data_IF_540605789589
#
_entry.id   IF_540605789589
#
_cell.length_a   1.000
_cell.length_b   1.000
_cell.length_c   1.000
_cell.angle_alpha   90.00
_cell.angle_beta   90.00
_cell.angle_gamma   90.00
#
_symmetry.space_group_name_H-M   'P 1'
#
loop_
_entity.id
_entity.type
_entity.pdbx_description
1 polymer ?
#
# COMPACT_ATOMS: atom_id res chain seq x y z
N UNK A 1 9.93 4.78 17.81
CA UNK A 1 8.24 4.64 17.79
C UNK A 1 7.75 5.95 18.73
N UNK A 2 6.56 6.02 18.33
CA UNK A 2 6.20 7.77 19.08
C UNK A 2 5.27 6.93 20.66
N UNK A 3 5.37 7.88 21.15
CA UNK A 3 4.79 7.76 22.58
C UNK A 3 3.47 7.72 22.71
N UNK A 4 2.46 8.20 21.42
CA UNK A 4 0.87 7.62 21.44
C UNK A 4 0.84 6.47 21.04
N UNK A 5 1.92 6.01 19.87
CA UNK A 5 1.73 4.33 19.25
C UNK A 5 2.00 3.32 20.64
N UNK A 6 3.13 3.83 20.73
CA UNK A 6 3.62 3.14 22.48
C UNK A 6 2.38 2.43 23.41
N UNK A 7 1.46 3.55 23.84
CA UNK A 7 0.41 3.77 24.60
C UNK A 7 -0.61 2.78 24.25
N UNK A 8 -1.22 3.35 22.75
CA UNK A 8 -1.93 2.08 22.36
C UNK A 8 -1.88 1.00 21.86
N UNK A 9 -0.27 0.21 21.87
CA UNK A 9 -0.17 -0.85 21.64
C UNK A 9 -0.01 -1.46 23.22
N UNK A 10 0.29 -1.21 24.58
CA UNK A 10 0.09 -1.24 25.59
C UNK A 10 -1.21 -1.85 25.90
N UNK A 11 -2.20 -1.73 25.05
CA UNK A 11 -3.74 -1.21 25.83
C UNK A 11 -4.17 -2.21 24.59
N UNK A 12 -5.00 -1.85 23.85
CA UNK A 12 -5.91 -2.70 22.35
C UNK A 12 -5.63 -2.54 21.64
N UNK A 13 -4.07 -2.09 21.11
CA UNK A 13 -3.66 -2.34 19.38
C UNK A 13 -3.95 -1.60 18.41
N UNK A 14 -5.22 -0.36 18.83
CA UNK A 14 -5.59 0.14 17.88
C UNK A 14 -4.52 0.55 16.91
N UNK A 15 -3.77 0.45 16.22
CA UNK A 15 -3.04 1.27 15.46
C UNK A 15 -3.16 0.73 14.31
N UNK A 16 -2.85 1.23 13.42
CA UNK A 16 -2.72 1.71 11.71
C UNK A 16 -1.58 2.22 11.36
N UNK A 17 -0.85 0.88 10.90
CA UNK A 17 0.53 1.88 9.78
C UNK A 17 0.65 1.91 8.77
N UNK A 18 1.06 3.27 8.32
CA UNK A 18 0.96 3.97 7.11
C UNK A 18 2.25 3.99 6.44
N UNK A 19 2.62 3.63 5.55
CA UNK A 19 3.83 3.30 4.18
C UNK A 19 4.41 4.96 3.92
N UNK A 20 5.33 5.05 3.56
CA UNK A 20 5.89 6.72 3.49
C UNK A 20 6.39 6.75 1.51
N UNK A 21 6.53 5.53 1.15
CA UNK A 21 6.65 5.40 -0.42
C UNK A 21 5.63 6.65 -1.13
N UNK A 22 4.40 6.64 -0.64
CA UNK A 22 3.47 7.14 -1.32
C UNK A 22 3.80 8.82 -1.00
N UNK A 23 4.21 9.09 0.11
CA UNK A 23 4.51 10.79 0.32
C UNK A 23 5.80 11.23 -0.58
N UNK A 24 7.09 10.31 -1.00
CA UNK A 24 7.96 10.41 -0.96
C UNK A 24 8.04 10.40 -2.33
N UNK A 25 7.43 9.30 -3.28
CA UNK A 25 7.48 8.95 -4.58
C UNK A 25 6.30 8.79 -5.73
N UNK A 26 5.22 8.77 -4.95
CA UNK A 26 3.70 8.22 -4.85
C UNK A 26 3.13 9.54 -5.58
N UNK A 27 3.21 10.87 -4.91
CA UNK A 27 3.32 12.01 -5.28
C UNK A 27 3.65 13.29 -5.40
N UNK A 28 3.45 14.16 -6.38
CA UNK A 28 3.94 15.73 -6.35
C UNK A 28 3.74 16.46 -4.83
N UNK A 29 4.92 17.32 -4.59
CA UNK A 29 4.71 17.94 -4.07
C UNK A 29 3.62 19.26 -4.00
N UNK A 30 2.47 20.13 -3.24
CA UNK A 30 2.36 19.52 -2.33
C UNK A 30 1.19 18.87 -2.15
N UNK A 31 0.89 18.04 -3.14
CA UNK A 31 -0.25 17.06 -2.95
C UNK A 31 -0.26 15.68 -2.06
N UNK A 32 1.57 15.48 -1.87
CA UNK A 32 1.94 14.22 -1.15
C UNK A 32 1.58 14.39 0.34
N UNK A 33 2.27 15.85 1.01
CA UNK A 33 2.52 16.23 2.22
C UNK A 33 0.51 16.42 3.00
N UNK A 34 -0.49 16.81 1.64
CA UNK A 34 -1.59 16.79 2.08
C UNK A 34 -2.28 15.35 2.13
N UNK A 35 -2.23 14.67 1.49
CA UNK A 35 -2.66 13.76 1.24
C UNK A 35 -2.05 12.73 2.75
N UNK A 36 -0.52 12.72 2.91
CA UNK A 36 -0.33 12.05 4.34
C UNK A 36 -0.83 12.61 5.32
N UNK A 37 -1.47 14.17 5.47
CA UNK A 37 -1.41 14.60 6.67
C UNK A 37 -3.22 14.32 7.13
N UNK A 38 -3.68 14.32 5.78
CA UNK A 38 -5.53 13.55 5.13
C UNK A 38 -5.41 12.21 5.65
N UNK A 39 -4.89 11.18 5.48
CA UNK A 39 -4.65 9.65 5.98
C UNK A 39 -4.66 9.48 7.26
N UNK A 40 -3.50 10.31 7.71
CA UNK A 40 -3.50 10.20 9.51
C UNK A 40 -4.72 10.64 10.23
N UNK A 41 -5.13 11.86 9.64
CA UNK A 41 -6.36 12.57 10.22
C UNK A 41 -7.83 11.52 10.11
N UNK A 42 -7.38 10.59 9.10
CA UNK A 42 -8.81 9.74 8.67
C UNK A 42 -8.53 8.45 9.24
N UNK A 43 -8.01 8.00 9.84
CA UNK A 43 -7.30 7.15 11.17
C UNK A 43 -8.16 7.37 12.34
N UNK A 44 -7.33 8.75 12.73
CA UNK A 44 -7.64 9.28 13.92
C UNK A 44 -9.69 9.09 14.45
N UNK A 45 -9.97 10.19 13.45
CA UNK A 45 -11.54 10.18 13.21
C UNK A 45 -12.11 8.55 13.01
N UNK A 46 -11.83 7.83 12.15
CA UNK A 46 -12.24 5.77 12.75
C UNK A 46 -11.86 5.45 13.69
N UNK A 47 -11.19 6.65 14.57
CA UNK A 47 -11.19 6.23 16.53
C UNK A 47 -9.76 4.68 16.24
N UNK A 48 -9.07 4.94 15.30
CA UNK A 48 -7.42 3.89 15.74
C UNK A 48 -6.39 5.64 15.56
N UNK A 49 -4.98 4.93 16.00
CA UNK A 49 -4.13 5.68 15.64
C UNK A 49 -3.56 5.27 14.93
N UNK A 50 -3.22 6.38 14.08
CA UNK A 50 -2.14 6.46 12.87
C UNK A 50 -0.52 6.10 13.73
N UNK A 51 -0.10 5.15 12.87
CA UNK A 51 1.31 5.10 12.78
C UNK A 51 2.01 4.84 11.47
N UNK A 52 2.76 6.44 10.85
CA UNK A 52 3.24 6.34 9.88
C UNK A 52 4.68 5.93 9.76
N UNK A 53 5.06 5.22 8.81
CA UNK A 53 6.60 4.62 9.21
C UNK A 53 7.93 5.07 8.28
N UNK A 54 8.86 5.40 8.45
CA UNK A 54 9.83 5.90 7.98
C UNK A 54 11.09 6.05 7.89
N UNK A 55 11.96 5.79 7.68
CA UNK A 55 13.71 6.02 8.20
C UNK A 55 13.90 7.07 8.05
N UNK A 56 14.21 8.32 9.01
CA UNK A 56 14.99 9.83 9.13
C UNK A 56 16.07 9.61 9.83
N UNK A 57 16.88 9.94 9.08
CA UNK A 57 18.68 10.08 9.50
C UNK A 57 19.22 8.98 9.88
N UNK A 58 18.65 7.53 9.21
CA UNK A 58 19.08 6.43 9.49
C UNK A 58 18.60 6.07 10.80
N UNK A 59 17.37 6.40 11.51
CA UNK A 59 16.73 6.12 12.57
C UNK A 59 15.26 6.00 11.81
N UNK A 60 15.11 4.36 12.32
CA UNK A 60 13.40 3.79 11.76
C UNK A 60 12.50 4.38 13.15
N UNK A 61 11.45 4.96 12.25
CA UNK A 61 10.45 5.89 13.39
C UNK A 61 9.50 5.33 12.86
N UNK A 62 8.58 4.54 13.78
CA UNK A 62 7.05 4.33 13.83
C UNK A 62 6.09 5.39 14.64
N UNK A 63 5.48 5.75 13.89
CA UNK A 63 4.59 6.78 14.17
C UNK A 63 5.80 8.26 14.17
N UNK A 64 5.50 8.88 12.50
CA UNK A 64 6.26 9.98 12.48
C UNK A 64 5.72 11.73 12.92
N UNK A 65 6.47 12.40 13.37
CA UNK A 65 6.00 13.80 13.50
C UNK A 65 5.64 14.47 12.12
N UNK A 66 5.21 15.70 12.10
CA UNK A 66 4.62 16.34 11.42
C UNK A 66 6.21 16.91 10.62
N UNK A 67 7.52 17.19 11.43
CA UNK A 67 8.68 17.45 10.36
C UNK A 67 9.04 16.67 9.97
N UNK A 68 8.87 15.01 10.14
CA UNK A 68 9.51 14.19 9.23
C UNK A 68 8.51 13.78 8.00
N UNK A 69 7.26 14.08 7.93
CA UNK A 69 6.58 14.30 7.35
C UNK A 69 6.62 14.80 5.88
N UNK A 70 7.14 16.53 6.56
CA UNK A 70 8.00 17.85 5.82
C UNK A 70 9.07 17.21 5.23
N UNK A 71 9.66 16.61 5.74
CA UNK A 71 11.01 15.91 5.23
C UNK A 71 11.37 15.20 4.24
N UNK A 72 10.27 14.25 4.38
CA UNK A 72 9.77 13.23 3.71
C UNK A 72 9.24 13.43 1.74
N UNK A 73 8.20 14.58 2.27
CA UNK A 73 7.62 15.08 1.68
C UNK A 73 8.36 16.21 0.20
N UNK A 74 8.89 16.99 1.01
CA UNK A 74 10.10 17.87 0.41
C UNK A 74 11.18 17.57 -0.19
N UNK A 75 11.65 16.36 0.56
CA UNK A 75 13.42 15.81 0.20
C UNK A 75 13.00 14.54 -1.50
N UNK A 76 11.47 14.36 -1.33
CA UNK A 76 10.99 14.13 -2.65
C UNK A 76 11.33 14.75 -4.06
N UNK A 77 11.36 16.42 -3.96
CA UNK A 77 11.81 17.22 -5.28
C UNK A 77 13.19 16.80 -5.96
N UNK A 78 13.22 17.02 -7.08
CA UNK A 78 14.32 17.09 -8.00
C UNK A 78 15.88 17.05 -7.19
N UNK A 79 16.11 15.61 -7.29
CA UNK A 79 17.35 15.10 -6.45
C UNK A 79 17.85 14.61 -5.41
N UNK A 80 16.44 14.70 -4.54
CA UNK A 80 16.94 15.43 -3.06
C UNK A 80 17.19 14.33 -2.35
N UNK A 81 17.37 13.95 -1.50
CA UNK A 81 18.07 13.28 -0.09
C UNK A 81 17.17 12.39 0.20
N UNK A 82 15.90 11.90 -0.50
CA UNK A 82 15.14 10.37 0.08
C UNK A 82 15.08 9.26 -0.50
N UNK A 83 15.41 8.57 -0.04
CA UNK A 83 15.33 7.34 -1.08
C UNK A 83 14.15 6.38 -0.52
N UNK A 84 13.92 5.55 -1.99
CA UNK A 84 12.68 4.42 -1.56
C UNK A 84 13.26 3.15 -0.97
N UNK A 85 12.78 2.45 -0.01
CA UNK A 85 13.33 1.73 0.81
C UNK A 85 12.17 0.70 0.96
N UNK A 86 12.95 -1.03 0.13
CA UNK A 86 12.03 -1.90 0.34
C UNK A 86 12.96 -2.82 2.05
N UNK A 87 12.23 -3.70 2.48
CA UNK A 87 12.70 -4.38 3.54
C UNK A 87 14.71 -4.55 3.23
N UNK A 88 14.82 -4.87 2.54
CA UNK A 88 16.34 -5.16 2.13
C UNK A 88 16.94 -3.86 2.12
N UNK A 89 17.04 -2.70 2.02
CA UNK A 89 17.71 -1.79 1.86
C UNK A 89 17.06 -1.07 3.67
N UNK A 90 16.67 -1.72 4.23
CA UNK A 90 16.21 -1.15 5.49
C UNK A 90 17.70 -0.69 6.21
N UNK A 91 18.35 -2.03 6.05
CA UNK A 91 19.55 -1.91 6.97
C UNK A 91 21.28 -1.22 6.94
N UNK A 92 20.79 -0.95 5.30
CA UNK A 92 21.86 0.41 4.24
C UNK A 92 21.39 1.66 4.73
N UNK A 93 20.25 2.06 4.64
CA UNK A 93 19.72 3.39 5.07
C UNK A 93 19.95 3.57 6.38
N UNK A 94 19.68 2.75 7.62
CA UNK A 94 20.27 2.74 8.82
C UNK A 94 21.73 2.96 8.98
N UNK A 95 22.49 2.28 8.38
CA UNK A 95 24.01 2.39 8.49
C UNK A 95 24.27 3.72 7.91
N UNK A 96 23.72 3.95 6.93
CA UNK A 96 24.33 5.46 6.23
C UNK A 96 23.77 6.75 6.60
N UNK A 97 22.87 7.00 7.54
CA UNK A 97 22.47 8.03 8.10
C UNK A 97 21.25 8.23 6.94
N UNK A 98 20.64 7.98 6.14
CA UNK A 98 19.56 8.11 5.01
C UNK A 98 18.59 8.52 5.92
N UNK A 99 17.45 8.95 5.10
CA UNK A 99 16.26 9.42 5.27
C UNK A 99 15.71 7.96 3.70
N UNK A 100 14.15 8.09 4.16
CA UNK A 100 13.64 6.53 3.02
C UNK A 100 11.98 7.00 3.31
N UNK A 101 11.26 6.90 2.47
CA UNK A 101 10.49 6.34 2.51
C UNK A 101 10.22 4.85 2.44
N UNK A 102 9.13 4.12 3.17
CA UNK A 102 9.02 2.37 2.99
C UNK A 102 8.29 2.50 1.93
N UNK A 103 8.28 0.70 1.52
CA UNK A 103 7.44 0.39 0.47
C UNK A 103 6.16 -0.42 1.16
N UNK A 104 5.21 -1.06 0.88
CA UNK A 104 4.93 -1.55 1.62
C UNK A 104 5.22 -3.12 2.32
N UNK A 105 6.62 -3.47 1.87
CA UNK A 105 7.17 -4.34 2.64
C UNK A 105 7.84 -4.48 3.20
N UNK A 106 8.62 -3.34 3.40
CA UNK A 106 9.54 -2.16 4.62
C UNK A 106 8.36 -1.80 6.11
N UNK A 107 7.20 -1.61 5.26
CA UNK A 107 6.03 -1.14 6.47
C UNK A 107 5.41 -2.03 7.21
N UNK A 108 5.10 -3.17 6.43
CA UNK A 108 4.78 -4.19 7.38
C UNK A 108 5.60 -4.91 7.94
N UNK A 109 7.05 -5.06 7.87
CA UNK A 109 8.10 -5.82 8.62
C UNK A 109 8.48 -5.08 9.74
N UNK A 110 8.50 -3.90 9.57
CA UNK A 110 8.46 -2.45 10.45
C UNK A 110 7.28 -2.82 11.88
N UNK A 111 6.35 -2.90 10.87
CA UNK A 111 4.58 -2.65 12.17
C UNK A 111 4.50 -3.78 12.54
N UNK A 112 5.05 -5.21 12.05
CA UNK A 112 4.69 -6.47 12.74
C UNK A 112 5.91 -6.38 13.84
N UNK A 113 7.33 -6.23 13.23
CA UNK A 113 8.17 -5.91 14.49
C UNK A 113 7.57 -5.13 15.43
N UNK A 114 7.08 -4.31 15.69
CA UNK A 114 6.46 -2.71 16.48
C UNK A 114 4.86 -3.72 17.33
N UNK A 115 4.64 -4.61 16.69
CA UNK A 115 3.57 -5.37 17.26
C UNK A 115 2.17 -4.95 16.64
N UNK A 116 2.23 -3.86 15.71
CA UNK A 116 1.01 -4.00 14.67
C UNK A 116 0.67 -4.51 13.53
N UNK A 117 -0.85 -5.39 14.14
CA UNK A 117 -1.29 -6.13 12.86
C UNK A 117 -1.98 -5.67 11.69
N UNK A 118 -1.94 -4.14 11.76
CA UNK A 118 -2.64 -3.70 10.23
C UNK A 118 -2.27 -2.37 9.94
N UNK A 119 -2.07 -2.44 8.54
CA UNK A 119 -1.22 -1.53 7.84
C UNK A 119 -2.53 -1.09 6.39
N UNK A 120 -3.12 0.37 6.29
CA UNK A 120 -3.48 0.69 4.84
C UNK A 120 -2.49 0.97 3.89
N UNK A 121 -2.78 1.13 2.71
CA UNK A 121 -2.25 1.75 1.80
C UNK A 121 -3.18 1.79 0.33
N UNK A 122 -2.44 2.57 -0.74
CA UNK A 122 -3.30 2.44 -1.33
C UNK A 122 -3.42 0.93 -2.34
N UNK A 123 -2.31 0.55 -2.89
CA UNK A 123 -2.14 -0.94 -3.71
C UNK A 123 -0.66 -1.89 -3.01
N UNK A 124 -0.91 -2.40 -3.32
CA UNK A 124 0.24 -3.31 -3.13
C UNK A 124 0.66 -4.11 -4.11
N UNK A 125 2.32 -3.89 -4.35
CA UNK A 125 3.40 -4.49 -5.69
C UNK A 125 2.74 -5.60 -5.27
N UNK A 126 3.46 -6.52 -7.01
CA UNK A 126 3.09 -7.59 -7.47
C UNK A 126 4.04 -7.89 -8.82
N UNK A 127 3.22 -9.17 -9.85
CA UNK A 127 4.06 -9.40 -10.94
C UNK A 127 3.83 -7.95 -11.82
N UNK A 128 5.24 -7.78 -12.40
CA UNK A 128 4.72 -6.42 -13.48
C UNK A 128 4.83 -7.26 -14.58
N UNK A 129 3.74 -7.11 -15.57
CA UNK A 129 3.92 -7.76 -17.17
C UNK A 129 4.83 -8.16 -17.94
N UNK A 130 5.16 -8.99 -18.23
CA UNK A 130 6.66 -9.93 -18.45
C UNK A 130 7.44 -10.65 -17.05
N UNK A 131 6.64 -10.47 -15.96
CA UNK A 131 7.45 -10.84 -15.11
C UNK A 131 7.65 -12.29 -14.89
N UNK A 132 7.41 -12.82 -15.59
CA UNK A 132 7.78 -14.60 -16.12
C UNK A 132 8.92 -14.71 -16.31
N UNK A 133 9.60 -13.71 -17.36
CA UNK A 133 10.26 -14.01 -18.40
C UNK A 133 12.00 -12.93 -17.54
N UNK A 134 10.94 -11.99 -16.46
CA UNK A 134 12.01 -10.82 -16.59
C UNK A 134 12.80 -11.30 -14.98
N UNK A 135 11.74 -11.70 -13.96
CA UNK A 135 11.56 -11.97 -12.83
C UNK A 135 11.33 -10.64 -11.95
N UNK A 136 11.02 -9.36 -11.92
CA UNK A 136 10.56 -7.97 -12.17
C UNK A 136 8.86 -8.55 -11.43
N UNK A 137 9.66 -8.70 -9.86
CA UNK A 137 8.22 -9.06 -8.88
C UNK A 137 8.55 -8.56 -7.32
N UNK A 138 7.51 -8.16 -7.12
CA UNK A 138 7.75 -6.93 -6.08
C UNK A 138 8.00 -8.04 -5.09
N UNK A 139 8.84 -7.12 -4.15
CA UNK A 139 9.18 -7.85 -2.62
C UNK A 139 8.09 -8.09 -1.87
N UNK A 140 7.13 -7.09 -1.96
CA UNK A 140 6.09 -6.87 -1.32
C UNK A 140 5.16 -8.03 -1.08
N UNK A 141 5.39 -9.43 -2.18
CA UNK A 141 4.55 -10.60 -2.21
C UNK A 141 5.54 -11.56 -1.03
N UNK A 142 6.69 -11.29 -1.38
CA UNK A 142 7.75 -11.96 -0.35
C UNK A 142 7.73 -11.72 1.48
N UNK A 143 7.32 -10.38 1.59
CA UNK A 143 7.23 -9.50 2.72
C UNK A 143 5.79 -9.92 3.27
N UNK A 144 5.08 -10.46 2.53
CA UNK A 144 3.70 -10.51 3.10
C UNK A 144 3.67 -12.47 3.45
N UNK A 145 4.30 -12.84 2.76
CA UNK A 145 4.76 -14.38 2.95
C UNK A 145 5.09 -14.53 4.38
N UNK A 146 6.15 -13.83 4.85
CA UNK A 146 6.61 -14.12 5.79
C UNK A 146 6.14 -13.02 7.48
N UNK A 147 5.67 -12.11 6.97
CA UNK A 147 5.22 -11.06 8.27
C UNK A 147 3.41 -11.22 8.23
N UNK A 148 2.77 -11.10 9.65
CA UNK A 148 1.60 -11.22 10.29
C UNK A 148 1.06 -10.09 10.33
N UNK A 149 1.05 -9.36 9.18
CA UNK A 149 0.39 -7.98 9.22
C UNK A 149 -0.84 -7.87 8.06
N UNK A 150 -1.81 -7.72 8.31
CA UNK A 150 -3.23 -7.23 7.66
C UNK A 150 -2.88 -6.09 6.85
N UNK A 151 -3.11 -6.43 5.45
CA UNK A 151 -2.28 -5.05 4.48
C UNK A 151 -3.78 -4.63 3.84
N UNK A 152 -4.65 -3.75 4.14
CA UNK A 152 -5.99 -2.85 3.52
C UNK A 152 -5.46 -1.94 2.67
N UNK A 153 -5.80 -2.11 0.85
CA UNK A 153 -5.71 -1.79 -0.04
C UNK A 153 -6.96 -1.94 -1.20
N UNK A 154 -6.74 -1.29 -1.98
CA UNK A 154 -7.47 -1.70 -3.75
C UNK A 154 -7.05 -2.74 -4.24
N UNK A 155 -6.15 -3.71 -3.60
CA UNK A 155 -5.64 -4.59 -4.94
C UNK A 155 -4.44 -4.42 -5.04
N UNK A 156 -3.57 -5.18 -6.01
CA UNK A 156 -2.30 -4.99 -6.34
C UNK A 156 -3.04 -3.35 -7.20
N UNK A 157 -2.04 -2.44 -7.58
CA UNK A 157 -1.73 -2.11 -8.62
C UNK A 157 -1.97 -1.90 -9.76
N UNK A 158 -3.08 -1.09 -10.53
CA UNK A 158 -3.47 -0.95 -11.35
C UNK A 158 -2.75 -1.34 -12.93
N UNK A 159 -1.51 -1.15 -12.62
CA UNK A 159 -0.06 -1.63 -13.69
C UNK A 159 0.36 -2.63 -13.45
N UNK A 160 -0.04 -3.57 -12.96
CA UNK A 160 0.96 -4.92 -12.73
C UNK A 160 0.18 -6.10 -13.38
N UNK A 161 0.54 -7.19 -13.42
CA UNK A 161 -0.17 -8.70 -13.52
C UNK A 161 -0.84 -8.98 -12.46
N UNK A 162 -2.50 -9.31 -12.70
CA UNK A 162 -3.21 -9.16 -11.50
C UNK A 162 -3.55 -11.05 -11.83
N UNK A 163 -3.69 -11.42 -12.33
CA UNK A 163 -3.93 -12.78 -12.59
C UNK A 163 -2.85 -13.40 -11.98
N UNK A 164 -1.38 -13.32 -12.40
CA UNK A 164 0.15 -13.74 -12.03
C UNK A 164 0.44 -12.99 -10.42
N UNK A 165 -0.15 -12.14 -10.03
CA UNK A 165 0.29 -11.62 -8.84
C UNK A 165 -0.64 -12.66 -8.00
N UNK A 166 -1.88 -13.02 -7.85
CA UNK A 166 -2.48 -13.65 -7.19
C UNK A 166 -2.13 -14.74 -7.40
N UNK A 167 -1.75 -15.70 -8.31
CA UNK A 167 -0.92 -17.13 -8.45
C UNK A 167 0.50 -17.33 -7.59
N UNK A 168 1.06 -15.86 -7.50
CA UNK A 168 2.30 -15.77 -7.01
C UNK A 168 2.31 -16.11 -5.45
N UNK A 169 0.75 -14.86 -4.98
CA UNK A 169 0.13 -14.88 -3.43
C UNK A 169 -0.34 -16.19 -2.80
N UNK A 170 -1.15 -17.10 -3.78
CA UNK A 170 -1.26 -18.50 -3.03
C UNK A 170 -0.34 -19.47 -3.28
N UNK A 171 0.47 -19.30 -4.22
CA UNK A 171 1.83 -20.17 -4.13
C UNK A 171 2.57 -19.73 -2.97
N UNK A 172 2.65 -18.57 -1.93
CA UNK A 172 3.28 -18.00 -1.51
C UNK A 172 2.56 -18.01 0.29
N UNK A 173 1.09 -18.45 0.33
CA UNK A 173 0.16 -18.88 1.36
C UNK A 173 -0.20 -17.56 1.87
N UNK A 174 -0.46 -16.50 1.49
CA UNK A 174 -0.78 -14.99 1.35
C UNK A 174 -2.36 -14.85 0.83
N UNK A 175 -3.24 -15.23 2.25
CA UNK A 175 -4.52 -15.14 1.47
C UNK A 175 -5.12 -13.81 0.84
N UNK A 176 -5.64 -13.53 -0.30
CA UNK A 176 -6.24 -12.10 -0.89
C UNK A 176 -7.94 -12.24 -0.53
N UNK A 177 -8.61 -11.42 0.38
CA UNK A 177 -9.80 -11.60 0.50
C UNK A 177 -10.45 -10.03 0.05
N UNK A 178 -11.61 -10.27 -0.88
CA UNK A 178 -12.11 -9.12 -1.22
C UNK A 178 -13.65 -8.40 0.19
N UNK A 179 -13.44 -7.15 0.48
CA UNK A 179 -14.45 -6.80 1.60
C UNK A 179 -15.54 -6.12 0.47
N UNK A 180 -16.09 -6.96 1.07
CA UNK A 180 -17.93 -7.10 0.33
C UNK A 180 -17.84 -6.96 -0.81
N UNK A 181 -17.08 -7.82 -1.42
CA UNK A 181 -17.33 -8.20 -2.89
C UNK A 181 -16.63 -9.80 -3.32
N UNK A 182 -16.80 -10.29 -3.51
CA UNK A 182 -16.28 -11.68 -4.24
C UNK A 182 -14.90 -11.36 -5.80
N UNK A 183 -14.92 -10.31 -6.26
CA UNK A 183 -14.04 -9.89 -7.30
C UNK A 183 -12.65 -9.26 -6.63
N UNK A 184 -11.43 -9.53 -7.05
CA UNK A 184 -10.63 -8.71 -7.13
C UNK A 184 -10.92 -7.02 -7.51
N UNK A 185 -10.42 -6.27 -6.76
CA UNK A 185 -10.48 -4.83 -7.18
C UNK A 185 -9.10 -4.13 -7.57
N UNK A 186 -9.24 -3.98 -8.96
CA UNK A 186 -8.27 -3.79 -9.84
C UNK A 186 -7.79 -2.26 -10.07
N UNK A 187 -7.33 -1.93 -8.37
CA UNK A 187 -6.71 -0.29 -8.23
C UNK A 187 -8.09 0.84 -8.18
N UNK A 188 -7.71 1.26 -9.90
CA UNK A 188 -8.69 1.88 -10.43
C UNK A 188 -9.80 1.93 -10.85
N UNK A 189 -10.18 0.04 -10.96
CA UNK A 189 -11.91 -0.45 -11.37
C UNK A 189 -12.23 -1.23 -10.28
N UNK A 190 -13.30 -0.89 -9.98
CA UNK A 190 -13.89 -1.60 -8.81
C UNK A 190 -13.66 -3.25 -8.55
N UNK A 191 -14.13 -3.75 -9.38
CA UNK A 191 -14.14 -5.62 -10.10
C UNK A 191 -13.11 -6.03 -11.22
N UNK A 192 -12.68 -6.96 -11.30
CA UNK A 192 -11.72 -7.27 -11.75
C UNK A 192 -12.33 -8.79 -12.37
N UNK A 193 -11.80 -9.63 -13.59
CA UNK A 193 -12.83 -11.03 -13.42
C UNK A 193 -12.23 -11.82 -12.71
N UNK A 194 -11.22 -11.32 -11.95
CA UNK A 194 -10.58 -12.32 -11.10
C UNK A 194 -11.25 -12.59 -10.11
N UNK A 195 -11.70 -13.93 -9.03
CA UNK A 195 -12.47 -14.51 -8.14
C UNK A 195 -11.33 -14.58 -6.61
N UNK A 196 -12.05 -14.03 -5.77
CA UNK A 196 -11.39 -14.07 -4.36
C UNK A 196 -12.50 -14.11 -3.30
N UNK A 197 -12.38 -14.97 -1.87
CA UNK A 197 -13.08 -14.85 -0.98
C UNK A 197 -13.33 -13.77 -0.63
N UNK A 198 -15.04 -13.67 -0.21
CA UNK A 198 -15.49 -11.76 0.28
C UNK A 198 -15.31 -12.12 1.80
N UNK A 199 -15.05 -10.96 2.28
CA UNK A 199 -15.52 -10.87 3.43
C UNK A 199 -16.71 -9.92 3.78
N UNK A 200 -17.90 -10.22 4.27
CA UNK A 200 -18.95 -9.91 4.72
C UNK A 200 -18.60 -8.68 5.70
N UNK A 201 -18.26 -7.34 5.32
CA UNK A 201 -17.97 -6.82 6.88
C UNK A 201 -17.03 -6.86 7.31
N UNK A 202 -16.89 -5.83 8.37
CA UNK A 202 -16.31 -5.75 9.29
C UNK A 202 -15.64 -7.15 10.80
N UNK A 203 -16.93 -7.46 10.86
CA UNK A 203 -16.97 -8.88 11.84
C UNK A 203 -15.59 -9.93 11.28
N UNK A 204 -16.33 -10.21 9.76
CA UNK A 204 -16.37 -10.84 9.01
C UNK A 204 -14.32 -11.17 8.61
N UNK A 205 -13.73 -9.43 8.63
CA UNK A 205 -12.84 -9.05 8.65
C UNK A 205 -11.36 -9.52 9.79
N UNK A 206 -12.10 -9.01 11.19
CA UNK A 206 -11.54 -9.65 12.20
C UNK A 206 -11.70 -10.97 12.93
N UNK A 207 -12.67 -11.55 12.38
CA UNK A 207 -12.61 -13.23 12.72
C UNK A 207 -11.46 -13.90 12.08
N UNK A 208 -11.28 -13.09 10.83
CA UNK A 208 -10.19 -13.71 9.92
C UNK A 208 -8.61 -13.70 10.47
N UNK A 209 -8.78 -12.54 10.96
CA UNK A 209 -7.30 -12.13 11.53
C UNK A 209 -7.28 -12.73 13.03
N UNK A 210 -8.19 -12.96 13.82
CA UNK A 210 -7.87 -13.59 15.03
C UNK A 210 -8.06 -15.33 14.70
N UNK A 211 -8.75 -15.84 13.60
CA UNK A 211 -7.95 -17.59 13.25
C UNK A 211 -6.99 -17.56 12.64
N UNK A 212 -6.27 -16.59 12.26
CA UNK A 212 -4.83 -16.03 11.79
C UNK A 212 -3.58 -16.06 12.93
N UNK A 213 -4.18 -15.35 13.94
CA UNK A 213 -3.14 -15.38 14.87
C UNK A 213 -3.37 -16.66 15.70
N UNK A 214 -4.34 -17.50 15.89
CA UNK A 214 -4.56 -18.56 16.63
C UNK A 214 -4.17 -19.85 15.97
N UNK A 215 -3.49 -19.66 15.03
CA UNK A 215 -2.72 -20.68 14.04
C UNK A 215 -1.32 -20.79 13.89
N UNK A 216 -0.95 -19.46 14.49
CA UNK A 216 0.47 -18.81 14.44
C UNK A 216 0.69 -18.59 12.97
N UNK A 217 0.08 -18.51 12.15
CA UNK A 217 -0.07 -18.33 10.56
C UNK A 217 1.31 -17.38 10.33
N UNK A 218 2.26 -17.48 9.68
CA UNK A 218 3.66 -16.13 9.66
C UNK A 218 2.92 -15.35 8.78
N UNK A 219 2.39 -15.75 7.49
CA UNK A 219 1.82 -14.79 6.21
C UNK A 219 0.69 -13.67 6.94
N UNK A 220 0.95 -12.30 6.18
CA UNK A 220 0.19 -11.63 6.22
C UNK A 220 -1.28 -11.58 5.19
N UNK A 221 -2.31 -10.83 5.06
CA UNK A 221 -3.20 -10.82 4.77
C UNK A 221 -3.62 -9.69 3.86
N UNK A 222 -3.76 -10.12 2.54
CA UNK A 222 -4.48 -9.04 1.63
C UNK A 222 -6.14 -8.34 1.76
N UNK A 223 -6.20 -7.68 2.31
CA UNK A 223 -7.89 -7.06 2.16
C UNK A 223 -7.91 -6.02 1.22
N UNK A 224 -8.56 -6.61 0.28
CA UNK A 224 -8.68 -5.87 -1.10
C UNK A 224 -10.55 -5.24 -1.44
N UNK A 225 -9.94 -3.66 -0.75
CA UNK A 225 -11.72 -3.05 -0.78
C UNK A 225 -11.80 -1.95 -2.18
N UNK A 226 -12.40 -2.44 -2.50
CA UNK A 226 -13.29 -1.77 -3.53
C UNK A 226 -12.68 0.03 -3.66
N UNK A 227 -12.27 0.37 -5.16
CA UNK A 227 -12.32 1.97 -4.75
C UNK A 227 -13.71 2.46 -4.75
N UNK A 228 -13.53 4.10 -4.11
CA UNK A 228 -14.98 4.41 -4.44
C UNK A 228 -15.68 4.87 -5.83
N UNK A 229 -16.92 4.35 -5.56
CA UNK A 229 -17.51 3.77 -7.18
C UNK A 229 -17.47 4.80 -8.21
N UNK A 230 -18.14 6.36 -7.61
CA UNK A 230 -18.00 7.67 -8.56
C UNK A 230 -16.99 7.90 -9.05
N UNK A 231 -15.69 7.60 -8.21
CA UNK A 231 -14.63 8.44 -9.15
C UNK A 231 -13.82 6.61 -9.64
N UNK A 232 -14.36 5.46 -9.49
CA UNK A 232 -13.82 4.34 -10.47
C UNK A 232 -13.87 4.23 -11.97
N UNK A 233 -12.82 3.72 -12.97
CA UNK A 233 -12.87 3.31 -14.16
C UNK A 233 -13.89 2.56 -14.66
N UNK A 234 -14.49 2.71 -15.62
CA UNK A 234 -14.72 1.55 -16.37
C UNK A 234 -13.68 0.39 -16.79
N UNK A 235 -13.81 -0.82 -16.51
CA UNK A 235 -13.02 -2.05 -16.98
C UNK A 235 -12.26 -1.65 -18.45
N UNK A 236 -13.48 -1.42 -19.06
CA UNK A 236 -12.61 -1.52 -21.07
C UNK A 236 -12.57 -0.13 -21.05
N UNK A 237 -12.47 1.03 -20.79
CA UNK A 237 -11.83 2.21 -21.02
C UNK A 237 -10.58 2.32 -20.27
N UNK A 238 -10.28 1.77 -18.67
CA UNK A 238 -9.49 1.57 -18.20
C UNK A 238 -7.69 0.56 -18.86
N UNK A 239 -8.64 -0.31 -19.45
CA UNK A 239 -7.86 -1.32 -19.96
C UNK A 239 -7.43 -0.51 -21.73
N UNK A 240 -8.09 0.00 -22.27
CA UNK A 240 -7.41 0.73 -23.60
C UNK A 240 -6.58 2.17 -23.47
N UNK A 241 -6.50 2.65 -21.93
CA UNK A 241 -5.30 3.73 -21.14
C UNK A 241 -4.13 2.82 -20.76
N UNK A 242 -4.49 1.39 -20.16
CA UNK A 242 -3.09 1.18 -20.14
C UNK A 242 -2.59 0.72 -21.34
N UNK A 243 -3.31 0.05 -21.82
CA UNK A 243 -2.64 -0.71 -23.46
C UNK A 243 -1.63 -0.11 -24.20
N UNK A 244 -2.24 1.70 -24.22
CA UNK A 244 -1.66 2.91 -24.82
C UNK A 244 -0.80 3.23 -24.35
N UNK A 245 -0.44 3.01 -22.92
CA UNK A 245 0.77 3.48 -21.49
C UNK A 245 1.71 2.48 -22.23
N UNK A 246 1.20 1.15 -21.96
CA UNK A 246 2.22 -0.04 -22.46
C UNK A 246 2.78 0.10 -23.77
N UNK A 247 2.08 0.44 -25.17
CA UNK A 247 2.68 0.97 -26.18
C UNK A 247 3.99 2.01 -26.24
N UNK A 248 3.36 2.89 -25.77
CA UNK A 248 3.94 4.11 -25.68
C UNK A 248 5.25 3.68 -24.89
N UNK A 249 5.16 3.22 -24.19
CA UNK A 249 6.67 2.89 -22.94
C UNK A 249 7.38 1.87 -24.12
N UNK A 250 6.83 0.54 -24.29
CA UNK A 250 8.04 -0.24 -25.42
C UNK A 250 8.44 0.76 -26.56
N UNK A 251 7.78 1.64 -27.21
CA UNK A 251 8.07 2.92 -28.29
C UNK A 251 9.10 3.61 -28.06
N UNK A 252 9.38 4.03 -26.80
CA UNK A 252 10.66 5.06 -25.49
C UNK A 252 11.25 3.72 -25.53
N UNK A 253 11.06 3.14 -25.23
CA UNK A 253 12.39 2.29 -24.55
C UNK A 253 12.33 1.87 -23.46
N UNK A 254 11.12 2.74 -22.00
CA UNK A 254 11.25 2.80 -20.99
C UNK A 254 11.24 1.37 -20.32
N UNK A 255 11.99 0.76 -19.57
CA UNK A 255 11.79 -0.16 -18.87
C UNK A 255 12.60 0.08 -17.55
N UNK A 256 12.37 -1.30 -16.82
CA UNK A 256 12.68 -1.63 -15.58
C UNK A 256 11.96 -0.69 -14.18
N UNK A 257 12.76 0.00 -13.38
CA UNK A 257 12.50 1.25 -12.76
C UNK A 257 11.79 2.20 -13.22
N UNK A 258 11.85 2.66 -14.61
CA UNK A 258 11.96 3.58 -14.76
C UNK A 258 9.76 3.55 -15.73
N UNK A 259 9.47 1.94 -15.58
CA UNK A 259 8.22 1.75 -16.22
C UNK A 259 6.77 2.81 -15.60
N UNK A 260 7.17 2.36 -14.15
CA UNK A 260 6.07 2.40 -13.22
C UNK A 260 5.71 4.04 -13.34
N UNK A 261 6.89 5.01 -12.97
CA UNK A 261 6.82 6.54 -13.28
C UNK A 261 6.20 6.91 -14.67
N UNK A 262 6.19 5.84 -15.80
CA UNK A 262 5.70 6.29 -17.09
C UNK A 262 4.75 6.07 -17.12
N UNK A 263 3.92 5.29 -16.66
CA UNK A 263 2.87 4.47 -17.02
C UNK A 263 1.77 5.16 -15.97
N UNK A 264 2.18 5.57 -14.81
CA UNK A 264 1.50 6.52 -13.88
C UNK A 264 1.01 8.03 -14.49
N UNK A 265 2.05 8.80 -15.29
CA UNK A 265 1.99 9.87 -15.76
C UNK A 265 1.28 9.56 -16.84
N UNK A 266 1.03 8.83 -18.04
CA UNK A 266 0.46 8.67 -19.13
C UNK A 266 -1.43 8.14 -18.59
N UNK A 267 -1.17 7.50 -17.79
CA UNK A 267 -2.35 7.46 -16.90
C UNK A 267 -2.74 8.57 -16.73
N UNK A 268 -2.75 9.55 -16.14
CA UNK A 268 -2.27 10.75 -15.19
C UNK A 268 -3.30 11.34 -16.46
N UNK A 269 -2.39 11.48 -17.70
CA UNK A 269 -2.85 12.46 -18.48
C UNK A 269 -4.16 11.95 -19.50
N UNK A 270 -4.07 10.69 -19.72
CA UNK A 270 -5.17 10.25 -20.24
C UNK A 270 -6.90 10.41 -19.97
N UNK A 271 -6.57 10.09 -18.48
CA UNK A 271 -7.55 10.53 -17.05
C UNK A 271 -8.33 12.17 -16.82
N UNK A 272 -7.50 12.48 -17.45
CA UNK A 272 -7.74 13.83 -17.15
C UNK A 272 -7.34 14.44 -15.71
N UNK A 273 -6.38 13.21 -15.37
CA UNK A 273 -6.63 13.77 -13.79
C UNK A 273 -7.11 12.37 -12.84
N UNK A 274 -8.04 12.37 -13.41
CA UNK A 274 -8.86 11.28 -12.79
C UNK A 274 -8.40 9.88 -11.80
N UNK A 275 -7.32 9.70 -12.17
CA UNK A 275 -6.69 8.51 -11.79
C UNK A 275 -5.36 8.73 -10.58
N UNK A 276 -5.33 10.39 -10.81
CA UNK A 276 -4.70 10.71 -9.52
C UNK A 276 -5.75 10.73 -8.32
N UNK A 277 -7.17 11.90 -8.89
CA UNK A 277 -7.97 11.70 -7.51
C UNK A 277 -8.52 10.65 -7.24
N UNK A 278 -8.82 9.20 -7.83
CA UNK A 278 -8.78 7.94 -7.33
C UNK A 278 -8.04 7.35 -5.95
N UNK A 279 -6.52 7.86 -7.00
CA UNK A 279 -5.86 7.39 -6.14
C UNK A 279 -5.69 7.70 -4.61
N UNK A 280 -5.97 8.88 -4.55
CA UNK A 280 -6.24 10.07 -3.40
C UNK A 280 -7.39 9.83 -2.39
N UNK A 281 -8.65 9.46 -3.29
CA UNK A 281 -9.79 8.72 -2.43
C UNK A 281 -9.91 7.47 -2.46
N UNK A 282 -9.25 6.65 -2.66
CA UNK A 282 -9.26 4.74 -2.57
C UNK A 282 -8.21 4.70 -1.71
N UNK A 283 -6.97 5.97 -1.24
CA UNK A 283 -5.93 5.52 -0.24
C UNK A 283 -6.62 6.23 1.46
N UNK A 284 -8.01 7.22 1.26
CA UNK A 284 -8.35 7.64 1.85
C UNK A 284 -9.33 6.49 2.69
N UNK A 285 -9.97 6.07 1.63
CA UNK A 285 -11.37 4.81 1.52
C UNK A 285 -10.70 3.27 2.72
N UNK A 286 -9.11 3.12 2.26
CA UNK A 286 -8.37 1.68 2.69
C UNK A 286 -8.43 2.50 4.02
N UNK A 287 -7.44 3.86 4.60
CA UNK A 287 -6.96 4.09 5.86
C UNK A 287 -8.35 4.03 6.50
N UNK A 288 -9.79 4.61 6.52
CA UNK A 288 -10.91 4.58 7.12
C UNK A 288 -10.99 3.22 7.62
N UNK A 289 -11.15 2.03 6.28
CA UNK A 289 -11.04 0.61 6.63
C UNK A 289 -10.54 -0.02 7.56
N UNK A 290 -9.23 0.29 7.13
CA UNK A 290 -8.13 -0.42 8.12
C UNK A 290 -8.53 0.19 10.02
N UNK A 291 -8.74 1.25 9.81
CA UNK A 291 -8.88 2.25 10.97
C UNK A 291 -9.98 1.32 11.83
N UNK A 292 -11.09 0.97 11.21
CA UNK A 292 -12.40 0.84 11.84
C UNK A 292 -12.05 -1.03 12.25
N UNK A 293 -11.23 -1.59 11.13
CA UNK A 293 -10.90 -2.70 11.67
C UNK A 293 -9.53 -3.09 12.79
N UNK A 294 -8.55 -2.33 13.15
CA UNK A 294 -7.86 -2.05 14.06
C UNK A 294 -8.66 -1.52 15.30
N UNK A 295 -9.60 -0.47 15.35
CA UNK A 295 -10.59 -0.44 16.32
C UNK A 295 -11.66 -1.54 16.58
N UNK A 296 -12.12 -2.11 16.19
CA UNK A 296 -12.97 -3.19 16.19
C UNK A 296 -12.97 -4.05 17.63
N UNK A 297 -14.28 -4.02 17.99
CA UNK A 297 -14.57 -4.62 19.45
C UNK A 297 -16.04 -5.59 18.99
N UNK A 298 -15.38 -7.01 19.32
CA UNK A 298 -16.45 -8.21 19.02
C UNK A 298 -16.93 -8.19 20.92
#
# INVERSE_FOLDING_TARGET
MADEVRRELSGRARVVALETTLISHGLPHPRNLMLARAVEAAVREAGAVPATIGVVEGRIKVGLDDADLVRLAEGAKGGGNVVKASTRDLALVAARGLTAGTTVAATIHLAAASGIRVMATGGIGGVHPGGEASLDVSADLDALARTPCAVVCAGPKAILDLPRTLEALETRGVLVAGYGTDRLPGFYVRETPLSVPMLDGIEAAERLLQAQEALGWPAGIVIANPPPGDLALEPDAFGAMLDAALEAAGAEGVQGSGLTPFLLRHLAAASGGRTVRLNEALVLANARLAARLAAYRG
#
